data_IF_411145686315
#
_entry.id   IF_411145686315
#
_cell.length_a   1.000
_cell.length_b   1.000
_cell.length_c   1.000
_cell.angle_alpha   90.00
_cell.angle_beta   90.00
_cell.angle_gamma   90.00
#
_symmetry.space_group_name_H-M   'P 1'
#
loop_
_entity.id
_entity.type
_entity.pdbx_description
1 polymer ?
#
# COMPACT_ATOMS: atom_id res chain seq x y z
N UNK A 1 0.27 -15.46 16.20
CA UNK A 1 0.48 -15.41 17.06
C UNK A 1 -0.28 -14.19 17.53
N UNK A 2 -0.46 -14.36 19.06
CA UNK A 2 -0.48 -13.31 20.00
C UNK A 2 0.20 -12.14 20.57
N UNK A 3 0.21 -10.77 19.47
CA UNK A 3 0.81 -9.56 19.90
C UNK A 3 0.98 -9.17 21.31
N UNK A 4 1.65 -9.86 22.43
CA UNK A 4 1.42 -9.18 23.76
C UNK A 4 1.34 -7.81 23.39
N UNK A 5 0.79 -6.79 23.87
CA UNK A 5 0.57 -5.56 24.41
C UNK A 5 1.03 -5.71 25.58
N UNK A 6 2.46 -4.87 25.40
CA UNK A 6 2.88 -4.66 26.41
C UNK A 6 2.19 -3.52 27.19
N UNK A 7 1.99 -3.54 28.46
CA UNK A 7 1.15 -3.01 29.60
C UNK A 7 1.49 -1.15 29.28
N UNK A 8 0.50 -0.83 28.28
CA UNK A 8 1.05 0.90 28.31
C UNK A 8 0.74 1.99 29.54
N UNK A 9 1.99 2.29 29.82
CA UNK A 9 2.24 3.39 30.69
C UNK A 9 1.83 4.73 30.01
N UNK A 10 0.54 4.95 31.05
CA UNK A 10 0.16 6.34 31.15
C UNK A 10 1.20 6.99 30.82
N UNK A 11 1.42 8.39 30.14
CA UNK A 11 2.00 9.31 30.15
C UNK A 11 0.91 10.74 30.71
N UNK A 12 1.87 11.71 31.54
CA UNK A 12 1.14 12.85 31.67
C UNK A 12 1.68 13.87 30.92
N UNK A 13 1.04 14.86 30.75
CA UNK A 13 2.07 15.75 29.80
C UNK A 13 2.89 16.56 30.56
N UNK A 14 4.06 16.85 29.77
CA UNK A 14 4.94 17.45 30.47
C UNK A 14 4.73 19.32 30.45
N UNK A 15 4.94 19.97 31.45
CA UNK A 15 4.75 21.42 31.62
C UNK A 15 6.00 22.45 30.47
N UNK A 16 5.33 22.65 29.63
CA UNK A 16 5.84 23.46 28.35
C UNK A 16 5.06 24.59 28.03
N UNK A 17 5.82 25.88 28.12
CA UNK A 17 4.86 26.98 27.21
C UNK A 17 4.45 26.84 26.15
N UNK A 18 3.19 26.89 25.39
CA UNK A 18 2.97 26.76 24.12
C UNK A 18 4.17 28.16 23.46
N UNK A 19 4.65 27.03 22.10
CA UNK A 19 5.57 27.47 20.83
C UNK A 19 5.46 29.39 20.63
N UNK A 20 3.48 29.35 20.53
CA UNK A 20 2.90 30.75 20.13
C UNK A 20 3.28 31.72 21.36
N UNK A 21 4.20 30.96 22.67
CA UNK A 21 4.28 32.29 23.75
C UNK A 21 6.00 32.31 24.46
N UNK A 22 6.78 30.79 23.32
CA UNK A 22 7.68 30.64 24.07
C UNK A 22 8.86 30.40 23.38
N UNK A 23 9.82 31.77 23.14
CA UNK A 23 10.88 32.53 22.71
C UNK A 23 11.97 31.46 22.55
N UNK A 24 11.75 30.39 23.05
CA UNK A 24 12.34 29.27 22.39
C UNK A 24 12.47 28.74 20.67
N UNK A 25 10.84 28.96 20.53
CA UNK A 25 10.04 28.17 19.25
C UNK A 25 10.19 29.91 18.13
N UNK A 26 10.81 29.49 16.91
CA UNK A 26 10.51 30.83 16.32
C UNK A 26 10.18 30.06 14.72
N UNK A 27 10.09 31.07 13.81
CA UNK A 27 9.41 30.73 12.71
C UNK A 27 8.08 29.42 12.33
N UNK A 28 7.09 29.81 13.27
CA UNK A 28 5.89 28.98 13.14
C UNK A 28 4.88 29.27 12.35
N UNK A 29 4.88 28.23 11.46
CA UNK A 29 3.82 27.85 10.11
C UNK A 29 3.22 27.01 10.04
N UNK A 30 2.03 27.16 9.09
CA UNK A 30 1.43 26.24 8.92
C UNK A 30 2.26 25.53 7.39
N UNK A 31 2.48 24.40 6.80
CA UNK A 31 3.35 24.26 5.81
C UNK A 31 2.29 23.89 4.94
N UNK A 32 3.00 24.53 3.72
CA UNK A 32 2.40 24.43 2.51
C UNK A 32 1.32 23.10 1.66
N UNK A 33 2.47 22.31 2.24
CA UNK A 33 1.80 21.14 1.76
C UNK A 33 0.16 20.60 2.47
N UNK A 34 -0.07 21.25 3.14
CA UNK A 34 -1.68 21.12 4.11
C UNK A 34 -2.60 21.76 3.85
N UNK A 35 -3.52 21.68 3.41
CA UNK A 35 -4.93 22.58 3.25
C UNK A 35 -5.63 22.73 3.80
N UNK A 36 -5.67 21.46 5.49
CA UNK A 36 -6.24 21.71 6.28
C UNK A 36 -6.21 22.58 7.46
N UNK A 37 -7.01 22.85 8.17
CA UNK A 37 -6.80 24.46 9.35
C UNK A 37 -6.25 23.79 10.45
N UNK A 38 -5.17 24.01 11.15
CA UNK A 38 -5.09 23.89 12.20
C UNK A 38 -5.89 24.50 13.38
N UNK A 39 -6.57 23.04 14.03
CA UNK A 39 -7.77 23.16 15.10
C UNK A 39 -7.03 23.55 16.68
N UNK A 40 -6.75 24.72 16.50
CA UNK A 40 -6.63 25.34 17.68
C UNK A 40 -7.25 25.45 18.83
N UNK A 41 -8.86 24.97 19.23
CA UNK A 41 -9.49 24.31 19.98
C UNK A 41 -9.16 22.54 20.27
N UNK A 42 -8.76 22.29 20.08
CA UNK A 42 -8.25 20.93 20.35
C UNK A 42 -6.59 20.58 20.47
N UNK A 43 -6.53 19.22 20.02
CA UNK A 43 -4.76 18.86 20.69
C UNK A 43 -4.01 19.43 19.42
N UNK A 44 -3.06 20.64 19.82
CA UNK A 44 -2.31 21.73 19.26
C UNK A 44 -0.85 20.81 18.40
N UNK A 45 -0.91 20.78 17.04
CA UNK A 45 0.45 19.79 16.86
C UNK A 45 1.35 20.80 15.98
N UNK A 46 2.75 20.57 16.61
CA UNK A 46 3.85 21.33 16.25
C UNK A 46 5.18 20.34 15.65
N UNK A 47 5.35 20.49 14.84
CA UNK A 47 6.45 19.61 14.01
C UNK A 47 7.91 20.33 14.16
N UNK A 48 8.91 19.83 14.02
CA UNK A 48 10.14 20.48 14.07
C UNK A 48 10.69 20.59 12.14
N UNK A 49 10.77 21.67 11.78
CA UNK A 49 11.04 21.91 10.36
C UNK A 49 12.25 20.39 9.68
N UNK A 50 12.54 19.90 10.31
CA UNK A 50 13.76 19.21 9.83
C UNK A 50 13.32 17.91 10.16
N UNK A 51 12.34 17.46 11.25
CA UNK A 51 11.64 16.14 11.37
C UNK A 51 10.27 16.31 9.64
N UNK A 52 9.86 17.39 9.51
CA UNK A 52 8.97 17.34 8.60
C UNK A 52 9.77 17.21 6.51
N UNK A 53 11.06 17.59 7.05
CA UNK A 53 11.72 17.82 5.51
C UNK A 53 12.35 16.04 5.35
N UNK A 54 12.68 15.11 6.75
CA UNK A 54 13.01 14.11 6.71
C UNK A 54 12.00 13.05 6.16
N UNK A 55 10.84 13.77 6.71
CA UNK A 55 9.44 12.52 6.40
C UNK A 55 9.48 13.01 4.67
N UNK A 56 9.20 14.04 4.88
CA UNK A 56 9.13 14.40 3.06
C UNK A 56 10.12 13.25 2.54
N UNK A 57 11.48 13.51 2.15
CA UNK A 57 13.07 12.87 1.77
C UNK A 57 12.05 11.31 1.70
N UNK A 58 12.04 11.05 3.09
CA UNK A 58 11.63 9.47 2.84
C UNK A 58 10.26 9.09 1.86
N UNK A 59 9.44 10.25 2.30
CA UNK A 59 8.18 9.93 1.22
C UNK A 59 8.56 9.63 -0.25
N UNK A 60 9.69 10.33 -0.76
CA UNK A 60 9.86 10.29 -1.94
C UNK A 60 10.79 9.24 -2.59
N UNK A 61 11.32 8.51 -1.49
CA UNK A 61 12.00 7.10 -2.33
C UNK A 61 10.93 6.10 -2.70
N UNK A 62 9.85 6.35 -2.27
CA UNK A 62 9.35 4.98 -2.83
C UNK A 62 7.78 5.61 -3.29
N UNK A 63 7.51 5.64 -4.51
CA UNK A 63 6.16 7.03 -5.20
C UNK A 63 5.43 5.50 -5.32
N UNK A 64 5.37 4.41 -5.63
CA UNK A 64 4.68 2.95 -5.88
C UNK A 64 3.98 2.62 -4.44
N UNK A 65 5.14 2.01 -3.65
CA UNK A 65 4.64 1.88 -2.41
C UNK A 65 4.41 2.78 -0.69
N UNK A 66 3.61 2.00 0.16
CA UNK A 66 3.77 3.13 1.21
C UNK A 66 4.85 2.61 2.16
N UNK A 67 5.64 3.96 2.38
CA UNK A 67 6.54 4.14 3.24
C UNK A 67 6.23 4.72 4.36
N UNK A 68 6.76 4.97 5.46
CA UNK A 68 6.65 5.46 6.73
C UNK A 68 7.84 5.09 8.20
N UNK A 69 7.08 5.32 9.47
CA UNK A 69 8.02 5.40 10.51
C UNK A 69 7.39 6.05 11.19
N UNK A 70 8.00 6.22 12.51
CA UNK A 70 7.57 6.89 13.97
C UNK A 70 7.29 8.24 13.84
N UNK A 71 6.63 9.10 14.65
CA UNK A 71 6.86 10.09 15.14
C UNK A 71 7.16 10.25 16.86
N UNK A 72 7.85 10.88 17.21
CA UNK A 72 8.67 10.91 18.65
C UNK A 72 9.31 12.05 19.38
N UNK A 73 8.74 12.67 20.35
CA UNK A 73 8.76 14.00 20.62
C UNK A 73 7.95 13.94 22.04
N UNK A 74 7.20 15.36 22.08
CA UNK A 74 7.09 15.58 24.25
C UNK A 74 5.01 15.59 24.06
N UNK A 75 4.70 15.07 24.66
CA UNK A 75 3.10 14.84 25.03
C UNK A 75 3.42 16.29 26.08
N UNK A 76 2.42 17.26 25.63
CA UNK A 76 2.87 18.76 26.37
C UNK A 76 1.60 19.70 27.19
N UNK A 77 1.73 20.61 27.90
CA UNK A 77 0.43 21.32 28.04
C UNK A 77 0.76 22.74 28.62
N UNK A 78 -0.17 23.55 28.11
CA UNK A 78 0.64 25.27 28.43
C UNK A 78 -0.96 25.74 29.04
N UNK A 79 -1.23 26.16 30.40
CA UNK A 79 -2.60 26.61 31.50
C UNK A 79 -4.44 25.56 30.07
N UNK A 80 -3.53 24.45 31.15
CA UNK A 80 -4.33 23.64 30.65
C UNK A 80 -5.09 23.19 29.07
N UNK A 81 -4.21 23.53 28.44
CA UNK A 81 -4.40 23.21 26.46
C UNK A 81 -3.33 22.76 26.58
N UNK A 82 -3.55 20.98 25.84
CA UNK A 82 -2.73 20.02 25.67
C UNK A 82 -1.92 20.14 23.89
N UNK A 83 -0.67 19.82 23.49
CA UNK A 83 0.10 20.21 22.29
C UNK A 83 0.70 19.00 22.10
N UNK A 84 1.27 18.59 21.05
CA UNK A 84 2.24 18.45 21.24
C UNK A 84 3.55 18.55 19.95
N UNK A 85 4.91 18.33 20.39
CA UNK A 85 6.09 18.54 20.24
C UNK A 85 6.56 17.72 19.36
N UNK A 86 6.71 17.05 18.01
CA UNK A 86 7.06 16.34 17.42
C UNK A 86 8.76 16.63 17.15
N UNK A 87 9.71 15.86 17.66
CA UNK A 87 10.93 16.52 18.00
C UNK A 87 11.81 15.40 16.69
N UNK A 88 11.50 14.50 16.78
CA UNK A 88 12.22 13.37 16.22
C UNK A 88 10.92 12.38 15.26
N UNK A 89 11.77 11.53 13.96
CA UNK A 89 11.35 10.72 13.31
C UNK A 89 12.34 9.79 12.93
N UNK A 90 11.83 8.41 13.20
CA UNK A 90 12.21 6.93 12.58
C UNK A 90 11.89 6.68 11.61
N UNK A 91 11.85 6.22 10.57
CA UNK A 91 11.89 6.40 9.15
C UNK A 91 12.08 4.41 8.98
N UNK A 92 11.08 3.75 8.67
CA UNK A 92 10.76 2.53 8.47
C UNK A 92 12.09 2.06 7.44
N UNK A 93 12.80 1.07 6.94
CA UNK A 93 13.63 1.29 6.02
C UNK A 93 11.99 -0.04 5.21
N UNK A 94 12.30 0.17 4.26
CA UNK A 94 11.71 -0.25 2.65
C UNK A 94 11.72 -2.10 2.64
N UNK A 95 12.87 -2.30 3.34
CA UNK A 95 12.71 -3.97 2.89
C UNK A 95 12.50 -4.45 4.39
N UNK A 96 11.84 -3.80 5.46
CA UNK A 96 11.36 -4.46 6.45
C UNK A 96 9.59 -4.79 6.02
N UNK A 97 8.78 -3.87 5.72
CA UNK A 97 7.63 -3.97 4.89
C UNK A 97 7.21 -2.82 4.30
N UNK A 98 6.71 -2.89 2.82
CA UNK A 98 6.20 -2.00 2.35
C UNK A 98 5.61 -2.45 0.77
N UNK A 99 4.33 -2.00 0.80
CA UNK A 99 3.16 -2.36 -0.25
C UNK A 99 2.60 -1.08 -0.42
N UNK A 100 1.79 -0.86 -1.75
CA UNK A 100 1.46 0.27 -2.22
C UNK A 100 0.35 0.32 -1.62
N UNK A 101 -0.53 -0.48 -0.31
CA UNK A 101 -1.60 -0.25 0.28
C UNK A 101 -2.36 -0.69 2.02
N UNK A 102 -0.94 -1.02 2.36
CA UNK A 102 -0.53 -0.85 3.63
C UNK A 102 0.66 -0.88 3.95
N UNK A 103 1.18 -0.53 4.83
CA UNK A 103 2.67 -0.26 5.65
C UNK A 103 2.24 -1.31 6.66
N UNK A 104 3.21 -2.31 6.80
CA UNK A 104 3.26 -2.87 8.35
C UNK A 104 4.52 -2.44 9.05
N UNK A 105 4.27 -1.85 10.39
CA UNK A 105 5.79 -1.93 11.06
C UNK A 105 5.79 -3.22 11.93
N UNK A 106 7.13 -3.76 11.64
CA UNK A 106 7.51 -4.92 11.81
C UNK A 106 8.23 -4.82 13.41
N UNK A 107 7.70 -6.35 13.97
CA UNK A 107 8.65 -6.48 15.06
C UNK A 107 10.52 -6.17 15.09
N UNK A 108 10.59 -6.03 13.86
CA UNK A 108 12.29 -5.70 13.51
C UNK A 108 12.38 -3.97 14.09
N UNK A 109 11.35 -3.15 13.56
CA UNK A 109 11.22 -1.40 13.18
C UNK A 109 11.02 -1.10 14.51
N UNK A 110 9.89 -1.91 15.55
CA UNK A 110 9.42 -1.94 16.92
C UNK A 110 11.14 -2.14 18.06
N UNK A 111 11.56 -3.08 17.45
CA UNK A 111 12.74 -3.27 18.51
C UNK A 111 13.80 -1.82 18.36
N UNK A 112 14.37 -1.70 17.17
CA UNK A 112 14.80 -0.33 16.38
C UNK A 112 14.34 1.05 17.29
N UNK A 113 13.07 1.38 16.94
CA UNK A 113 12.45 2.20 17.59
C UNK A 113 12.86 2.16 19.65
N UNK A 114 12.66 1.25 19.88
CA UNK A 114 12.53 1.20 21.26
C UNK A 114 14.25 1.76 21.51
N UNK A 115 15.49 1.47 20.80
CA UNK A 115 16.83 1.34 21.15
C UNK A 115 16.81 2.95 20.75
N UNK A 116 15.78 3.23 19.72
CA UNK A 116 16.46 4.69 19.83
C UNK A 116 16.25 5.94 21.10
N UNK A 117 14.78 5.34 21.35
CA UNK A 117 13.99 6.03 22.06
C UNK A 117 14.86 5.93 23.50
N UNK A 118 15.58 4.87 23.83
CA UNK A 118 16.34 4.33 25.14
C UNK A 118 17.62 5.87 25.33
N UNK A 119 18.16 5.55 24.01
CA UNK A 119 19.31 6.68 23.30
C UNK A 119 18.90 7.95 23.77
N UNK A 120 17.91 8.33 23.39
CA UNK A 120 17.65 10.09 23.12
C UNK A 120 16.91 10.23 24.65
N UNK A 121 16.68 9.31 25.27
CA UNK A 121 15.91 9.65 26.89
C UNK A 121 16.98 9.73 27.80
N UNK A 122 18.35 9.18 27.44
CA UNK A 122 18.95 9.51 28.39
C UNK A 122 19.67 10.40 28.67
N UNK A 123 19.27 11.23 27.68
CA UNK A 123 19.92 12.93 27.55
C UNK A 123 18.63 13.35 27.81
N UNK A 124 17.39 13.44 26.90
CA UNK A 124 16.33 14.20 27.21
C UNK A 124 14.81 13.06 27.42
N UNK A 125 15.33 13.23 28.80
CA UNK A 125 13.72 12.62 29.10
C UNK A 125 12.79 13.26 28.76
N UNK A 126 11.25 12.57 28.69
CA UNK A 126 9.92 12.58 28.24
C UNK A 126 9.79 12.39 26.51
N UNK A 127 10.94 12.01 26.20
CA UNK A 127 10.71 11.88 24.75
C UNK A 127 9.73 10.50 24.66
N UNK A 128 8.61 10.60 23.90
CA UNK A 128 7.73 9.02 23.87
C UNK A 128 7.35 9.13 22.49
N UNK A 129 7.10 8.06 22.17
CA UNK A 129 6.15 7.72 20.55
C UNK A 129 4.75 8.57 20.67
N UNK A 130 4.49 9.69 19.71
CA UNK A 130 3.91 10.06 19.63
C UNK A 130 2.58 9.63 18.82
N UNK A 131 2.91 8.95 17.88
CA UNK A 131 2.04 8.27 16.94
C UNK A 131 3.34 7.49 15.46
N UNK A 132 2.80 7.15 14.44
CA UNK A 132 2.96 6.82 13.18
C UNK A 132 2.77 7.43 12.27
N UNK A 133 3.73 7.65 11.39
CA UNK A 133 3.11 8.20 9.69
C UNK A 133 3.13 7.33 8.50
N UNK A 134 2.91 7.26 7.13
CA UNK A 134 3.01 7.03 6.13
C UNK A 134 2.52 7.31 4.98
N UNK A 135 2.76 6.71 3.78
CA UNK A 135 2.54 8.05 2.82
C UNK A 135 1.21 6.82 2.25
N UNK A 136 0.66 7.81 1.09
CA UNK A 136 -0.59 7.36 0.38
C UNK A 136 -0.30 8.11 -1.17
N UNK A 137 0.89 7.43 -1.70
CA UNK A 137 1.26 7.62 -3.14
C UNK A 137 0.12 7.89 -4.25
N UNK A 138 -0.43 9.28 -4.49
CA UNK A 138 -1.49 9.86 -5.06
C UNK A 138 -2.72 9.05 -4.49
N UNK A 139 -3.14 8.91 -3.34
CA UNK A 139 -4.39 8.83 -3.01
C UNK A 139 -4.87 10.03 -2.32
N UNK A 140 -4.18 10.75 -1.49
CA UNK A 140 -4.46 12.28 -1.03
C UNK A 140 -5.01 11.36 0.36
N UNK A 141 -4.98 12.29 1.50
CA UNK A 141 -4.95 12.55 2.85
C UNK A 141 -6.47 12.47 3.20
N UNK A 142 -6.46 10.43 3.68
CA UNK A 142 -7.52 10.08 4.31
C UNK A 142 -7.32 8.86 4.84
N UNK A 143 -7.91 8.26 5.95
CA UNK A 143 -7.44 6.78 6.48
C UNK A 143 -8.49 6.21 6.05
N UNK A 144 -7.88 5.00 5.17
CA UNK A 144 -8.72 3.81 4.72
C UNK A 144 -8.94 2.77 5.90
N UNK A 145 -10.43 1.92 5.56
CA UNK A 145 -10.49 1.17 6.63
C UNK A 145 -9.63 0.45 7.63
N UNK A 146 -8.64 -0.21 6.64
CA UNK A 146 -7.40 -0.66 7.41
C UNK A 146 -6.60 0.29 8.56
N UNK A 147 -6.57 1.53 8.08
CA UNK A 147 -6.20 2.58 8.27
C UNK A 147 -6.28 2.91 9.70
N UNK A 148 -8.30 3.22 10.04
CA UNK A 148 -8.72 3.39 11.43
C UNK A 148 -8.94 2.03 12.21
N UNK A 149 -9.05 1.03 11.67
CA UNK A 149 -9.09 -0.41 12.52
C UNK A 149 -7.30 -0.71 12.91
N UNK A 150 -6.51 -0.54 12.40
CA UNK A 150 -5.12 -0.11 13.12
C UNK A 150 -4.98 0.68 13.86
N UNK A 151 -5.03 1.71 13.72
CA UNK A 151 -5.53 3.16 14.84
C UNK A 151 -6.27 2.71 15.91
N UNK A 152 -7.13 2.46 16.03
CA UNK A 152 -8.07 1.82 17.31
C UNK A 152 -7.88 0.78 18.01
N UNK A 153 -6.74 0.00 16.97
CA UNK A 153 -6.10 -1.04 17.60
C UNK A 153 -4.45 -0.66 18.52
N UNK A 154 -3.64 0.40 17.97
CA UNK A 154 -2.51 0.07 18.08
C UNK A 154 -1.89 1.72 18.95
N UNK A 155 -3.11 2.57 18.77
CA UNK A 155 -3.24 3.77 19.42
C UNK A 155 -4.26 4.12 20.18
N UNK A 156 -4.23 3.59 21.47
CA UNK A 156 -5.34 4.40 22.37
C UNK A 156 -5.45 5.59 23.55
N UNK A 157 -4.20 5.89 23.63
CA UNK A 157 -3.91 7.14 24.17
C UNK A 157 -3.85 8.70 23.41
N UNK A 158 -4.91 9.53 23.76
CA UNK A 158 -5.19 10.86 23.69
C UNK A 158 -4.06 12.06 22.56
N UNK A 159 -2.86 11.45 23.44
CA UNK A 159 -1.50 12.23 22.59
C UNK A 159 -1.08 11.68 21.12
N UNK A 160 -1.97 10.35 20.69
CA UNK A 160 -1.49 9.49 20.13
C UNK A 160 -1.88 10.19 18.33
N UNK A 161 -1.04 10.10 17.57
CA UNK A 161 -1.41 10.55 16.15
C UNK A 161 -1.15 9.99 14.97
N UNK A 162 -1.74 9.87 13.77
CA UNK A 162 -1.17 9.34 12.24
C UNK A 162 -0.79 10.40 11.66
N UNK A 163 0.31 10.81 10.71
CA UNK A 163 0.46 11.29 9.88
C UNK A 163 -0.01 10.75 8.75
N UNK A 164 -0.39 11.04 7.87
CA UNK A 164 -0.43 10.78 6.01
C UNK A 164 -0.05 11.86 5.69
N UNK A 165 0.92 11.20 4.57
CA UNK A 165 1.40 12.17 3.45
C UNK A 165 1.60 11.42 1.95
N UNK A 166 0.97 12.32 0.79
CA UNK A 166 0.77 11.87 -0.55
C UNK A 166 2.50 12.86 -1.49
N UNK A 167 3.08 12.31 -1.41
CA UNK A 167 4.13 12.85 -1.78
C UNK A 167 4.15 13.20 -3.43
N UNK A 168 3.09 12.21 -4.30
CA UNK A 168 2.65 12.74 -5.81
C UNK A 168 2.21 14.19 -5.66
N UNK A 169 0.61 14.49 -4.65
CA UNK A 169 0.00 15.20 -4.57
C UNK A 169 0.35 16.73 -3.76
N UNK A 170 1.17 16.35 -3.41
CA UNK A 170 2.27 17.54 -2.54
C UNK A 170 1.29 17.58 -1.24
N UNK A 171 0.48 16.49 -0.71
CA UNK A 171 -0.39 16.83 0.70
C UNK A 171 -0.12 16.41 1.66
N UNK A 172 0.09 16.94 2.85
CA UNK A 172 -0.01 15.67 3.94
C UNK A 172 -1.20 16.05 5.34
N UNK A 173 -1.28 15.31 5.83
CA UNK A 173 -2.24 15.60 7.35
C UNK A 173 -2.61 14.85 8.46
N UNK A 174 -2.87 15.53 9.56
CA UNK A 174 -2.66 14.79 10.56
C UNK A 174 -3.85 14.23 11.44
N UNK A 175 -4.28 12.82 12.06
CA UNK A 175 -5.46 12.24 12.20
C UNK A 175 -5.21 12.20 13.70
N UNK A 176 -5.55 12.14 14.71
CA UNK A 176 -6.29 12.34 15.91
C UNK A 176 -6.97 11.59 16.44
N UNK A 177 -7.42 11.56 17.90
CA UNK A 177 -8.74 11.23 19.16
C UNK A 177 -9.61 12.64 19.23
N UNK A 178 -10.33 13.09 18.92
CA UNK A 178 -11.56 13.95 19.22
C UNK A 178 -12.01 14.02 20.32
N UNK A 179 -11.86 13.22 21.33
CA UNK A 179 -12.13 13.13 22.95
C UNK A 179 -11.55 12.00 23.38
N UNK A 180 -11.15 11.54 24.20
CA UNK A 180 -10.65 10.37 25.29
C UNK A 180 -11.56 9.19 25.36
N UNK A 181 -10.91 8.11 25.14
CA UNK A 181 -11.16 6.35 25.37
C UNK A 181 -12.21 6.49 26.58
N UNK A 182 -12.03 6.98 27.91
CA UNK A 182 -12.84 7.07 29.42
C UNK A 182 -13.63 7.55 29.51
N UNK A 183 -14.34 9.19 28.64
CA UNK A 183 -15.23 9.79 28.39
C UNK A 183 -16.48 9.61 28.22
N UNK A 184 -16.37 8.29 27.62
CA UNK A 184 -17.79 7.76 26.58
C UNK A 184 -18.20 6.83 27.03
N UNK A 185 -19.56 7.16 28.13
CA UNK A 185 -20.26 6.34 28.50
C UNK A 185 -21.01 5.18 27.36
N UNK A 186 -20.37 5.16 26.01
CA UNK A 186 -21.04 4.34 25.31
C UNK A 186 -19.69 3.61 24.27
N UNK A 187 -19.56 2.45 24.01
CA UNK A 187 -18.19 2.27 23.13
C UNK A 187 -18.54 2.80 22.15
N UNK A 188 -19.62 3.22 21.19
CA UNK A 188 -19.84 3.56 19.77
C UNK A 188 -19.62 4.49 19.14
N UNK A 189 -19.02 5.31 19.63
CA UNK A 189 -18.57 6.72 19.36
C UNK A 189 -17.14 7.23 19.86
N UNK A 190 -16.20 6.60 19.50
CA UNK A 190 -15.12 7.32 19.37
C UNK A 190 -14.41 8.11 18.10
N UNK A 191 -14.81 9.41 17.76
CA UNK A 191 -14.50 9.79 16.91
C UNK A 191 -13.09 10.41 16.25
N UNK A 192 -12.79 9.58 15.63
CA UNK A 192 -11.43 10.32 14.68
C UNK A 192 -11.30 11.61 14.10
N UNK A 193 -10.23 12.27 14.31
CA UNK A 193 -10.61 13.61 13.59
C UNK A 193 -10.61 13.46 12.14
N UNK A 194 -11.52 14.42 11.33
CA UNK A 194 -10.86 14.58 10.01
C UNK A 194 -9.05 14.77 9.99
N UNK A 195 -8.92 15.13 8.72
CA UNK A 195 -7.88 15.54 8.41
C UNK A 195 -7.56 17.02 8.89
N UNK A 196 -6.58 17.31 9.79
CA UNK A 196 -6.40 18.60 10.50
C UNK A 196 -4.80 19.22 10.44
N UNK A 197 -4.88 20.24 10.15
CA UNK A 197 -3.08 20.69 9.70
C UNK A 197 -2.64 20.75 11.31
N UNK A 198 -1.14 21.18 11.13
CA UNK A 198 -0.30 21.65 12.11
C UNK A 198 0.96 22.69 11.72
N UNK A 199 1.26 22.74 12.44
CA UNK A 199 2.47 23.90 13.03
C UNK A 199 4.20 23.35 12.31
N UNK A 200 4.73 23.92 11.69
CA UNK A 200 6.17 23.62 11.53
C UNK A 200 6.86 24.77 12.41
N UNK A 201 7.98 24.52 13.14
CA UNK A 201 8.81 25.51 14.23
C UNK A 201 9.88 24.86 13.60
N UNK A 202 10.59 26.23 14.42
CA UNK A 202 12.34 25.72 14.03
C UNK A 202 12.56 25.93 15.69
N UNK A 203 13.54 25.87 16.26
CA UNK A 203 13.95 26.17 18.06
C UNK A 203 15.85 26.28 17.91
N UNK A 204 15.80 27.07 19.21
CA UNK A 204 17.16 26.82 19.82
C UNK A 204 17.29 26.24 21.16
N UNK A 205 16.69 25.73 21.37
CA UNK A 205 16.62 24.51 22.15
C UNK A 205 17.47 23.04 22.19
N UNK A 206 17.93 22.93 22.38
CA UNK A 206 18.43 21.11 21.47
C UNK A 206 17.47 20.19 21.89
N UNK A 207 16.91 20.42 22.84
CA UNK A 207 15.68 19.51 23.45
C UNK A 207 14.47 18.94 22.72
N UNK A 208 13.93 20.29 22.05
CA UNK A 208 13.19 20.39 20.97
C UNK A 208 13.76 20.35 19.64
N UNK A 209 15.03 19.95 19.72
CA UNK A 209 15.86 20.05 17.98
C UNK A 209 15.33 17.98 17.52
N UNK A 210 15.58 17.74 16.73
CA UNK A 210 15.71 16.39 16.25
C UNK A 210 17.53 15.86 16.83
N UNK A 211 17.19 14.71 17.16
CA UNK A 211 18.60 14.02 18.08
C UNK A 211 19.13 13.39 17.29
N UNK A 212 20.18 12.84 17.34
CA UNK A 212 21.34 11.93 16.66
C UNK A 212 21.92 10.89 17.41
N UNK A 213 21.40 9.38 16.96
CA UNK A 213 21.81 8.16 17.88
C UNK A 213 22.18 7.02 17.51
N UNK A 214 23.39 6.40 17.77
CA UNK A 214 24.08 5.36 17.42
C UNK A 214 23.40 3.94 17.06
N UNK A 215 23.26 3.64 15.99
CA UNK A 215 22.86 2.47 14.88
C UNK A 215 24.16 1.32 14.24
N UNK A 216 23.67 0.18 14.44
CA UNK A 216 24.42 -0.81 13.52
C UNK A 216 23.98 -1.46 12.73
N UNK A 217 22.13 -1.01 12.33
CA UNK A 217 21.25 -1.45 11.51
C UNK A 217 21.52 -0.93 10.31
N UNK A 218 22.49 -1.58 9.28
CA UNK A 218 22.94 -0.93 8.16
C UNK A 218 21.13 -0.49 7.65
N UNK A 219 20.39 -1.28 7.08
CA UNK A 219 19.44 -0.80 6.50
C UNK A 219 18.86 0.65 6.97
N UNK A 220 18.46 0.52 8.33
CA UNK A 220 18.13 1.83 8.83
C UNK A 220 18.99 2.97 9.19
N UNK A 221 20.06 3.15 9.16
CA UNK A 221 21.06 3.85 8.48
C UNK A 221 20.82 4.72 7.20
N UNK A 222 20.52 3.88 6.30
CA UNK A 222 20.36 4.35 5.18
C UNK A 222 19.29 5.25 5.19
N UNK A 223 18.12 5.01 5.67
CA UNK A 223 16.73 5.67 5.84
C UNK A 223 16.71 6.81 7.02
N UNK A 224 17.69 6.82 7.61
CA UNK A 224 17.73 7.77 8.84
C UNK A 224 18.95 9.01 8.89
N UNK A 225 19.28 9.61 8.60
CA UNK A 225 20.68 10.38 8.45
C UNK A 225 20.93 10.93 9.52
N UNK A 226 20.31 10.86 10.92
CA UNK A 226 20.42 11.80 12.09
C UNK A 226 20.83 10.26 12.50
N UNK A 227 20.98 9.46 12.30
CA UNK A 227 21.65 7.79 12.80
C UNK A 227 22.72 7.68 12.30
N UNK A 228 23.96 7.65 13.10
CA UNK A 228 25.79 6.75 13.08
C UNK A 228 26.12 5.70 13.21
N UNK A 229 27.19 4.72 12.66
CA UNK A 229 28.26 4.22 12.97
C UNK A 229 28.85 4.53 14.12
N UNK A 230 28.85 4.23 14.91
CA UNK A 230 30.32 4.09 16.10
C UNK A 230 31.65 4.03 15.54
N UNK A 231 31.94 3.58 14.11
CA UNK A 231 33.45 2.99 13.66
C UNK A 231 33.52 4.40 12.31
N UNK A 232 32.94 5.57 12.38
CA UNK A 232 33.39 5.87 11.55
C UNK A 232 34.15 7.73 12.57
N UNK A 233 35.34 6.98 12.61
CA UNK A 233 36.22 8.29 12.36
C UNK A 233 38.07 7.67 12.53
N UNK A 234 38.30 7.81 11.13
CA UNK A 234 39.84 8.90 11.30
C UNK A 234 39.78 9.36 9.63
N UNK A 235 39.64 10.63 9.68
CA UNK A 235 40.55 11.58 8.56
C UNK A 235 40.06 12.56 8.74
N UNK A 236 39.72 13.27 9.75
CA UNK A 236 40.27 14.78 10.12
C UNK A 236 40.67 15.31 11.99
N UNK A 237 41.92 15.75 12.34
CA UNK A 237 41.94 16.13 13.42
C UNK A 237 41.05 16.51 14.62
N UNK A 238 41.53 15.59 15.66
CA UNK A 238 41.33 16.33 16.91
C UNK A 238 40.57 15.35 18.19
N UNK A 239 41.80 14.71 18.72
CA UNK A 239 41.90 14.44 20.33
C UNK A 239 40.44 13.63 20.83
N UNK A 240 40.83 13.05 21.74
CA UNK A 240 41.92 11.91 22.27
C UNK A 240 41.46 10.75 22.70
N UNK A 241 42.35 9.82 22.54
CA UNK A 241 42.29 8.36 23.25
C UNK A 241 41.96 7.40 24.30
N UNK A 242 41.15 6.13 23.51
CA UNK A 242 41.54 5.43 24.77
C UNK A 242 41.32 4.01 23.81
N UNK A 243 42.23 3.02 24.27
CA UNK A 243 42.55 1.93 23.53
C UNK A 243 42.06 0.52 23.63
N UNK A 244 41.90 -0.22 22.82
CA UNK A 244 41.16 -2.26 22.94
C UNK A 244 42.52 -2.68 21.96
N UNK A 245 42.76 -3.89 22.69
CA UNK A 245 43.93 -4.78 22.03
C UNK A 245 42.99 -6.31 21.48
N UNK A 246 43.54 -6.77 20.61
CA UNK A 246 43.29 -7.09 19.39
C UNK A 246 42.45 -7.67 18.81
N UNK A 247 42.36 -8.60 17.73
CA UNK A 247 41.89 -8.97 16.41
C UNK A 247 42.41 -10.50 16.71
N UNK A 248 41.33 -11.82 16.49
CA UNK A 248 41.27 -12.68 15.45
C UNK A 248 40.63 -12.73 14.33
N UNK A 249 41.27 -13.22 13.29
CA UNK A 249 40.89 -13.48 12.04
C UNK A 249 39.93 -14.42 11.16
N UNK A 250 39.12 -14.35 10.21
CA UNK A 250 38.38 -14.76 10.16
C UNK A 250 38.50 -16.60 9.27
N UNK A 251 37.44 -17.39 8.86
CA UNK A 251 37.63 -18.20 8.50
C UNK A 251 36.37 -18.17 7.33
N UNK A 252 36.72 -18.49 6.13
CA UNK A 252 36.06 -18.98 4.27
C UNK A 252 35.01 -19.06 4.35
N UNK A 253 34.69 -18.27 3.09
CA UNK A 253 33.55 -18.04 2.30
C UNK A 253 33.31 -19.33 1.25
N UNK A 254 32.49 -19.96 1.07
CA UNK A 254 31.94 -20.78 0.26
C UNK A 254 31.19 -19.83 -0.89
N UNK A 255 31.49 -19.95 -1.98
CA UNK A 255 30.76 -19.91 -3.18
C UNK A 255 29.85 -21.15 -4.09
N UNK A 256 28.41 -20.40 -4.20
CA UNK A 256 27.01 -21.53 -4.70
C UNK A 256 27.18 -21.13 -6.10
N UNK A 257 27.49 -21.70 -7.01
CA UNK A 257 27.89 -21.65 -8.44
C UNK A 257 25.69 -22.06 -8.85
N UNK A 258 25.05 -21.26 -9.55
CA UNK A 258 24.03 -21.75 -10.44
C UNK A 258 23.82 -21.29 -11.36
N UNK A 259 23.59 -23.14 -12.04
CA UNK A 259 23.55 -23.81 -13.42
C UNK A 259 22.57 -22.38 -14.55
N UNK A 260 22.57 -21.92 -15.38
CA UNK A 260 21.64 -21.59 -16.04
C UNK A 260 21.06 -22.56 -17.07
N UNK A 261 20.66 -23.16 -17.07
CA UNK A 261 19.87 -24.13 -18.30
C UNK A 261 19.08 -22.96 -18.90
N UNK A 262 19.12 -23.15 -20.31
CA UNK A 262 18.29 -22.51 -21.09
C UNK A 262 16.92 -23.57 -21.73
N UNK A 263 16.04 -23.38 -20.96
CA UNK A 263 14.43 -23.71 -21.50
C UNK A 263 14.39 -23.17 -22.78
N UNK A 264 14.00 -24.00 -23.95
CA UNK A 264 13.82 -24.23 -24.70
C UNK A 264 12.09 -24.38 -25.60
N UNK A 265 11.39 -23.25 -25.70
CA UNK A 265 9.75 -23.07 -25.64
C UNK A 265 9.58 -24.08 -27.34
N UNK A 266 8.92 -24.92 -27.00
CA UNK A 266 8.12 -25.39 -28.20
C UNK A 266 7.67 -24.53 -29.37
N UNK A 267 7.28 -25.03 -30.44
CA UNK A 267 6.98 -23.70 -31.63
C UNK A 267 5.27 -23.55 -31.46
N UNK A 268 5.09 -22.29 -32.02
CA UNK A 268 3.70 -22.11 -31.79
C UNK A 268 3.36 -21.51 -33.15
N UNK A 269 1.66 -22.71 -33.46
CA UNK A 269 1.13 -21.85 -34.60
C UNK A 269 0.21 -20.45 -33.91
N UNK A 270 0.50 -19.55 -34.67
CA UNK A 270 -0.07 -18.46 -34.30
C UNK A 270 -1.88 -18.81 -34.41
N UNK A 271 -2.81 -18.16 -33.74
CA UNK A 271 -4.16 -18.20 -34.51
C UNK A 271 -4.72 -17.68 -35.49
N UNK A 272 -5.64 -17.50 -36.25
CA UNK A 272 -5.78 -17.15 -37.67
C UNK A 272 -6.76 -16.03 -37.14
N UNK A 273 -6.52 -14.58 -37.24
CA UNK A 273 -6.81 -13.45 -36.95
C UNK A 273 -8.04 -13.34 -38.26
N UNK A 274 -9.33 -13.90 -37.71
CA UNK A 274 -10.42 -13.68 -38.17
C UNK A 274 -11.05 -12.58 -37.78
N UNK A 275 -11.21 -11.52 -39.15
CA UNK A 275 -11.38 -9.90 -38.98
C UNK A 275 -13.08 -10.03 -38.14
N UNK A 276 -12.84 -10.02 -36.81
CA UNK A 276 -14.15 -9.59 -36.04
C UNK A 276 -14.24 -8.09 -36.10
N UNK A 277 -15.42 -7.73 -36.97
CA UNK A 277 -15.93 -6.22 -36.70
C UNK A 277 -15.99 -5.90 -35.22
N UNK A 278 -14.55 -5.37 -34.29
CA UNK A 278 -14.72 -4.73 -33.21
C UNK A 278 -16.10 -4.16 -33.26
N UNK A 279 -17.31 -4.22 -32.41
CA UNK A 279 -17.66 -3.25 -31.92
C UNK A 279 -17.56 -1.72 -30.97
N UNK A 280 -17.98 -0.73 -31.37
CA UNK A 280 -18.04 0.27 -30.82
C UNK A 280 -16.97 0.50 -29.56
N UNK A 281 -16.69 1.65 -29.31
CA UNK A 281 -15.42 2.02 -28.53
C UNK A 281 -16.92 1.86 -26.82
N UNK A 282 -16.69 1.21 -25.53
CA UNK A 282 -16.94 1.40 -24.86
C UNK A 282 -16.97 2.35 -23.99
N UNK A 283 -18.18 3.82 -24.46
CA UNK A 283 -17.41 4.89 -23.42
C UNK A 283 -17.86 4.63 -22.18
N UNK A 284 -16.72 5.27 -21.33
CA UNK A 284 -16.96 5.36 -20.19
C UNK A 284 -18.14 6.05 -19.39
N UNK A 285 -18.72 4.90 -17.94
CA UNK A 285 -20.12 5.48 -17.30
C UNK A 285 -19.83 6.51 -16.51
N UNK A 286 -20.06 7.88 -16.32
CA UNK A 286 -19.85 8.72 -15.23
C UNK A 286 -20.28 7.96 -13.86
N UNK A 287 -19.57 7.61 -12.90
CA UNK A 287 -20.16 7.59 -11.29
C UNK A 287 -18.76 7.63 -10.11
N UNK A 288 -19.22 7.53 -9.49
CA UNK A 288 -18.63 7.50 -7.89
C UNK A 288 -17.81 5.91 -8.03
N UNK A 289 -16.33 6.01 -7.63
CA UNK A 289 -16.00 4.50 -7.16
C UNK A 289 -16.33 3.61 -6.08
N UNK A 290 -16.61 2.60 -6.61
CA UNK A 290 -16.80 1.84 -5.38
C UNK A 290 -16.03 1.56 -3.71
N UNK A 291 -14.90 2.35 -3.90
CA UNK A 291 -13.65 2.36 -3.02
C UNK A 291 -14.23 3.30 -2.02
N UNK A 292 -14.40 4.58 -2.44
CA UNK A 292 -15.22 5.67 -1.40
C UNK A 292 -16.43 6.07 -1.24
N UNK A 293 -17.24 5.11 -2.00
CA UNK A 293 -18.91 5.05 -1.15
C UNK A 293 -19.20 3.95 -0.56
N UNK A 294 -19.94 4.68 0.54
CA UNK A 294 -20.07 3.73 1.99
C UNK A 294 -21.56 2.59 1.42
N UNK A 295 -22.11 2.77 0.34
CA UNK A 295 -22.95 1.54 0.08
C UNK A 295 -21.64 0.47 -0.47
N UNK A 296 -20.52 0.71 -0.29
CA UNK A 296 -19.88 -0.70 -0.47
C UNK A 296 -18.97 -1.12 -0.33
N UNK A 297 -18.92 -2.07 0.38
CA UNK A 297 -17.57 -2.95 0.90
C UNK A 297 -16.41 -3.48 0.44
N UNK A 298 -15.79 -2.62 0.39
CA UNK A 298 -14.26 -3.25 -0.54
C UNK A 298 -13.60 -3.90 0.36
N UNK A 299 -13.13 -5.01 -0.11
CA UNK A 299 -11.50 -5.96 0.27
C UNK A 299 -10.59 -6.06 -0.34
N UNK A 300 -9.08 -5.80 -0.43
CA UNK A 300 -8.23 -5.90 -2.03
C UNK A 300 -7.98 -6.97 -1.60
N UNK A 301 -7.50 -7.61 -2.53
CA UNK A 301 -6.66 -9.33 -3.32
C UNK A 301 -4.98 -8.58 -3.74
N UNK A 302 -4.69 -9.02 -3.03
CA UNK A 302 -3.16 -9.24 -2.95
C UNK A 302 -2.64 -10.66 -3.97
N UNK A 303 -2.27 -9.92 -5.28
CA UNK A 303 -2.21 -11.05 -6.56
C UNK A 303 -0.84 -11.09 -6.59
N UNK A 304 -0.45 -12.42 -5.75
CA UNK A 304 0.71 -13.02 -5.76
C UNK A 304 1.94 -12.61 -7.25
N UNK A 305 0.99 -13.02 -8.63
CA UNK A 305 1.54 -14.04 -10.00
C UNK A 305 2.34 -12.57 -10.43
N UNK A 306 3.35 -13.09 -10.43
CA UNK A 306 4.87 -12.91 -11.69
C UNK A 306 4.18 -13.37 -13.20
N UNK A 307 4.50 -12.34 -14.21
CA UNK A 307 5.47 -13.17 -15.60
C UNK A 307 6.43 -12.67 -15.07
N UNK A 308 7.25 -14.38 -14.78
CA UNK A 308 8.73 -14.45 -15.21
C UNK A 308 8.58 -13.94 -16.92
N UNK A 309 9.51 -13.37 -17.37
CA UNK A 309 9.81 -13.13 -18.92
C UNK A 309 8.71 -12.31 -19.36
N UNK A 310 8.62 -11.29 -18.67
CA UNK A 310 8.89 -9.70 -19.44
C UNK A 310 10.14 -8.67 -18.96
N UNK A 311 11.02 -8.49 -19.45
CA UNK A 311 12.14 -7.66 -19.92
C UNK A 311 11.91 -6.60 -19.09
N UNK A 312 12.40 -6.00 -18.36
CA UNK A 312 12.61 -4.93 -17.67
C UNK A 312 11.52 -3.53 -18.75
N UNK A 313 11.65 -3.52 -19.85
CA UNK A 313 11.39 -2.65 -21.04
C UNK A 313 9.47 -2.77 -21.31
N UNK A 314 8.97 -3.73 -20.71
CA UNK A 314 7.35 -3.87 -21.05
C UNK A 314 6.64 -3.65 -20.18
N UNK A 315 6.95 -3.27 -18.82
CA UNK A 315 6.11 -2.97 -17.89
C UNK A 315 5.34 -1.85 -17.87
N UNK A 316 3.73 -1.91 -18.60
CA UNK A 316 3.03 -1.58 -18.88
C UNK A 316 1.76 -1.10 -17.91
N UNK A 317 1.56 -0.33 -16.95
CA UNK A 317 0.69 -0.18 -15.92
C UNK A 317 -0.85 0.24 -16.18
N UNK A 318 -1.61 -0.18 -16.43
CA UNK A 318 -3.18 0.16 -16.86
C UNK A 318 -4.30 0.19 -15.56
N UNK A 319 -4.00 1.70 -15.30
CA UNK A 319 -4.57 2.45 -14.31
C UNK A 319 -5.85 2.25 -13.60
N UNK A 320 -6.73 0.97 -14.21
CA UNK A 320 -7.84 0.64 -13.94
C UNK A 320 -8.09 -0.11 -12.45
N UNK A 321 -8.54 0.44 -11.16
CA UNK A 321 -8.94 -0.23 -10.46
C UNK A 321 -9.95 -1.54 -11.21
N UNK A 322 -10.15 -2.46 -10.14
CA UNK A 322 -11.11 -3.90 -10.66
C UNK A 322 -11.67 -3.90 -9.44
N UNK A 323 -13.61 -3.99 -9.90
CA UNK A 323 -14.16 -4.13 -8.30
C UNK A 323 -14.89 -5.25 -8.79
N UNK A 324 -14.67 -6.49 -8.14
CA UNK A 324 -15.26 -7.97 -8.59
C UNK A 324 -16.30 -8.38 -7.41
N UNK A 325 -16.83 -9.02 -7.67
CA UNK A 325 -18.19 -9.05 -7.04
C UNK A 325 -18.09 -10.60 -5.81
N UNK A 326 -17.96 -10.17 -4.77
CA UNK A 326 -17.79 -11.09 -3.70
C UNK A 326 -18.56 -11.98 -3.69
N UNK A 327 -19.88 -11.70 -4.28
CA UNK A 327 -20.82 -13.10 -4.23
C UNK A 327 -20.38 -13.63 -5.43
N UNK A 328 -20.03 -13.39 -6.32
CA UNK A 328 -19.24 -14.37 -7.65
C UNK A 328 -18.46 -15.22 -7.00
N UNK A 329 -17.26 -14.57 -6.36
CA UNK A 329 -16.16 -15.16 -5.75
C UNK A 329 -16.92 -16.61 -4.93
N UNK A 330 -17.79 -16.75 -3.98
CA UNK A 330 -18.76 -17.58 -3.13
C UNK A 330 -19.41 -18.61 -4.03
N UNK A 331 -19.69 -17.99 -5.28
CA UNK A 331 -20.86 -19.04 -6.08
C UNK A 331 -19.57 -19.84 -6.88
N UNK A 332 -18.62 -19.36 -7.12
CA UNK A 332 -17.37 -20.02 -7.63
C UNK A 332 -17.09 -21.07 -6.69
N UNK A 333 -16.79 -21.08 -5.42
CA UNK A 333 -16.32 -21.97 -4.32
C UNK A 333 -17.41 -23.10 -4.40
N UNK A 334 -18.17 -23.00 -4.49
CA UNK A 334 -19.62 -23.68 -4.57
C UNK A 334 -19.80 -25.00 -5.56
N UNK A 335 -19.00 -24.58 -7.05
CA UNK A 335 -18.95 -25.35 -7.97
C UNK A 335 -17.73 -26.35 -8.05
N UNK A 336 -17.01 -26.07 -6.79
CA UNK A 336 -15.85 -26.99 -6.22
C UNK A 336 -16.28 -28.69 -6.67
N UNK A 337 -17.41 -29.14 -7.11
CA UNK A 337 -17.50 -30.68 -6.86
C UNK A 337 -17.74 -31.65 -8.11
N UNK A 338 -17.82 -30.52 -9.41
CA UNK A 338 -18.18 -31.32 -10.34
C UNK A 338 -17.52 -30.41 -11.77
N UNK A 339 -16.90 -31.24 -12.56
CA UNK A 339 -15.89 -30.47 -13.72
C UNK A 339 -14.99 -29.30 -13.72
N UNK A 340 -13.97 -30.00 -13.78
CA UNK A 340 -12.37 -29.16 -13.62
C UNK A 340 -12.08 -28.10 -14.38
N UNK A 341 -12.72 -27.95 -15.45
CA UNK A 341 -12.87 -26.82 -16.24
C UNK A 341 -14.21 -25.70 -15.98
N UNK A 342 -13.87 -24.12 -16.07
CA UNK A 342 -15.16 -23.58 -15.94
C UNK A 342 -15.01 -21.79 -16.74
N UNK A 343 -15.56 -22.18 -17.65
CA UNK A 343 -15.26 -20.30 -18.24
C UNK A 343 -16.82 -19.48 -18.38
N UNK A 344 -16.67 -18.47 -18.02
CA UNK A 344 -17.51 -17.03 -18.07
C UNK A 344 -17.31 -15.62 -18.70
N UNK A 345 -18.20 -15.62 -18.77
CA UNK A 345 -17.81 -13.59 -19.87
C UNK A 345 -18.28 -12.86 -18.19
N UNK A 346 -17.67 -12.39 -18.01
CA UNK A 346 -17.40 -11.19 -17.16
C UNK A 346 -18.29 -9.77 -17.76
N UNK A 347 -19.69 -9.74 -17.15
CA UNK A 347 -20.16 -8.51 -17.49
C UNK A 347 -20.23 -7.19 -16.16
N UNK A 348 -20.64 -6.50 -16.64
CA UNK A 348 -19.85 -4.64 -15.94
C UNK A 348 -19.92 -3.51 -16.68
N UNK A 349 -18.77 -2.43 -16.62
CA UNK A 349 -18.90 -1.17 -17.02
C UNK A 349 -17.53 -1.05 -16.52
N UNK A 350 -17.34 -0.12 -17.81
CA UNK A 350 -15.78 0.91 -18.00
C UNK A 350 -16.34 2.42 -16.83
N UNK A 351 -15.90 2.29 -15.83
CA UNK A 351 -16.53 3.77 -14.92
C UNK A 351 -15.19 4.73 -15.09
N UNK A 352 -15.81 5.96 -14.80
CA UNK A 352 -15.00 6.77 -15.11
C UNK A 352 -15.56 7.76 -13.57
N UNK A 353 -14.47 7.82 -12.54
CA UNK A 353 -14.86 9.42 -11.37
C UNK A 353 -14.50 10.41 -11.68
N UNK A 354 -15.90 11.23 -11.92
CA UNK A 354 -14.81 12.73 -12.24
C UNK A 354 -14.43 13.41 -11.03
N UNK A 355 -14.44 12.79 -9.57
CA UNK A 355 -13.88 13.91 -8.47
C UNK A 355 -12.51 13.32 -8.36
N UNK A 356 -12.00 11.68 -8.34
CA UNK A 356 -10.59 11.40 -8.55
C UNK A 356 -10.02 11.66 -10.21
N UNK A 357 -10.57 11.99 -11.23
CA UNK A 357 -10.33 12.30 -12.38
C UNK A 357 -9.92 10.25 -12.83
N UNK A 358 -10.29 9.74 -12.73
CA UNK A 358 -10.15 8.13 -12.53
C UNK A 358 -10.91 7.04 -13.22
N UNK A 359 -10.55 6.78 -13.78
CA UNK A 359 -10.97 5.50 -14.77
C UNK A 359 -10.92 3.99 -13.71
N UNK A 360 -12.20 2.96 -13.83
CA UNK A 360 -12.06 1.56 -12.98
C UNK A 360 -13.07 0.65 -14.11
N UNK A 361 -12.97 -0.71 -13.34
CA UNK A 361 -13.46 -1.74 -14.42
C UNK A 361 -14.85 -2.38 -12.84
N UNK A 362 -15.81 -2.11 -13.29
CA UNK A 362 -16.97 -2.82 -12.11
C UNK A 362 -17.26 -3.85 -12.54
N UNK A 363 -17.18 -4.81 -12.50
CA UNK A 363 -18.18 -6.30 -12.80
C UNK A 363 -18.91 -6.35 -11.95
N UNK A 364 -20.10 -6.35 -12.06
CA UNK A 364 -21.70 -6.66 -11.33
C UNK A 364 -21.83 -7.95 -11.85
N UNK A 365 -21.74 -8.98 -12.34
CA UNK A 365 -22.35 -10.51 -12.71
C UNK A 365 -21.07 -11.40 -13.63
N UNK A 366 -21.25 -12.36 -13.50
CA UNK A 366 -20.63 -13.46 -14.82
C UNK A 366 -21.77 -14.43 -15.13
N UNK A 367 -21.84 -14.92 -16.38
CA UNK A 367 -22.31 -15.60 -17.15
C UNK A 367 -21.51 -16.88 -17.13
N UNK A 368 -22.04 -18.23 -17.06
CA UNK A 368 -21.48 -19.20 -17.64
C UNK A 368 -21.33 -19.60 -19.48
N UNK A 369 -20.18 -19.75 -20.32
CA UNK A 369 -20.33 -20.17 -21.41
C UNK A 369 -20.45 -21.79 -21.35
N UNK A 370 -21.00 -21.94 -22.45
CA UNK A 370 -21.42 -23.16 -23.18
C UNK A 370 -20.41 -24.20 -22.36
N UNK A 371 -21.13 -25.70 -21.78
CA UNK A 371 -20.08 -26.36 -21.39
C UNK A 371 -19.38 -27.43 -22.58
N UNK A 372 -19.70 -27.22 -23.90
CA UNK A 372 -18.96 -27.55 -24.93
C UNK A 372 -17.78 -26.98 -25.14
N UNK A 373 -17.45 -25.75 -24.09
CA UNK A 373 -15.63 -25.13 -24.16
C UNK A 373 -14.98 -25.50 -22.92
N UNK A 374 -16.52 -26.28 -21.74
CA UNK A 374 -15.39 -26.65 -20.57
C UNK A 374 -14.84 -28.18 -20.86
N UNK A 375 -15.30 -29.12 -21.63
CA UNK A 375 -14.90 -30.38 -21.64
C UNK A 375 -13.76 -30.91 -22.50
N UNK A 376 -12.83 -30.07 -22.97
CA UNK A 376 -11.61 -31.05 -24.28
C UNK A 376 -10.61 -29.92 -23.86
N UNK A 377 -9.92 -30.50 -24.06
CA UNK A 377 -8.01 -29.75 -22.79
C UNK A 377 -6.72 -29.45 -23.41
N UNK A 378 -6.78 -29.05 -25.04
CA UNK A 378 -5.89 -28.29 -25.58
C UNK A 378 -6.17 -27.25 -26.19
N UNK A 379 -7.70 -26.98 -26.81
CA UNK A 379 -7.93 -25.82 -27.53
C UNK A 379 -8.81 -24.59 -26.96
N UNK A 380 -8.62 -24.52 -25.39
CA UNK A 380 -10.01 -23.49 -24.90
C UNK A 380 -9.63 -22.39 -25.22
N UNK A 381 -8.40 -21.94 -25.13
CA UNK A 381 -8.02 -21.04 -25.81
C UNK A 381 -8.75 -20.40 -27.01
N UNK A 382 -8.84 -21.06 -28.04
CA UNK A 382 -9.21 -21.49 -28.91
C UNK A 382 -10.65 -21.14 -29.61
N UNK A 383 -11.06 -21.95 -28.76
CA UNK A 383 -12.49 -22.21 -28.51
C UNK A 383 -13.02 -20.89 -28.24
N UNK A 384 -12.45 -20.20 -26.90
CA UNK A 384 -13.09 -18.77 -26.58
C UNK A 384 -13.02 -18.02 -27.29
N UNK A 385 -12.56 -18.25 -28.35
CA UNK A 385 -12.28 -16.87 -29.49
C UNK A 385 -12.92 -17.00 -30.67
N UNK A 386 -13.56 -18.31 -30.50
CA UNK A 386 -14.68 -18.87 -31.06
C UNK A 386 -16.30 -18.19 -30.70
N UNK A 387 -16.11 -18.77 -29.60
CA UNK A 387 -17.93 -18.45 -28.99
C UNK A 387 -17.50 -17.46 -28.36
N UNK A 388 -17.00 -16.76 -27.55
CA UNK A 388 -17.42 -15.66 -27.31
C UNK A 388 -18.13 -14.59 -28.02
N UNK A 389 -17.23 -14.16 -29.07
CA UNK A 389 -17.89 -13.25 -30.46
C UNK A 389 -19.34 -13.53 -30.03
N UNK A 390 -20.46 -14.75 -30.72
CA UNK A 390 -21.46 -14.92 -30.60
C UNK A 390 -22.32 -14.21 -29.69
N UNK A 391 -21.34 -15.05 -28.45
CA UNK A 391 -22.37 -14.77 -27.51
C UNK A 391 -22.10 -12.68 -26.64
N UNK A 392 -21.19 -12.28 -27.03
CA UNK A 392 -21.06 -10.95 -26.95
C UNK A 392 -22.07 -9.94 -27.49
N UNK A 393 -22.39 -10.46 -29.25
CA UNK A 393 -23.18 -10.05 -29.38
C UNK A 393 -24.63 -9.78 -28.74
N UNK A 394 -25.25 -10.76 -28.02
CA UNK A 394 -26.43 -10.63 -27.30
C UNK A 394 -26.03 -9.85 -25.79
N UNK A 395 -25.12 -9.73 -25.45
CA UNK A 395 -24.67 -9.45 -24.01
C UNK A 395 -23.34 -8.30 -24.53
N UNK A 396 -23.77 -6.44 -24.09
CA UNK A 396 -23.00 -5.91 -24.75
C UNK A 396 -22.60 -5.03 -23.19
N UNK A 397 -22.89 -5.53 -22.36
CA UNK A 397 -22.07 -5.45 -20.94
C UNK A 397 -21.06 -6.16 -20.72
N UNK A 398 -20.74 -7.05 -21.20
CA UNK A 398 -19.83 -7.99 -21.39
C UNK A 398 -18.24 -6.79 -21.94
N UNK A 399 -17.54 -7.21 -20.50
CA UNK A 399 -16.31 -6.25 -20.12
C UNK A 399 -15.11 -7.00 -20.21
N UNK A 400 -15.13 -8.87 -20.31
CA UNK A 400 -13.88 -9.43 -20.08
C UNK A 400 -14.64 -10.72 -20.22
N UNK A 401 -13.54 -11.50 -19.63
CA UNK A 401 -13.99 -13.43 -19.63
C UNK A 401 -13.23 -14.12 -18.11
N UNK A 402 -13.48 -14.70 -17.66
CA UNK A 402 -12.64 -15.45 -17.02
C UNK A 402 -12.81 -17.45 -16.51
N UNK A 403 -11.31 -17.62 -16.68
CA UNK A 403 -11.23 -18.98 -16.75
C UNK A 403 -10.90 -19.84 -15.64
N UNK A 404 -11.43 -20.79 -15.01
CA UNK A 404 -10.90 -21.36 -14.17
C UNK A 404 -10.49 -23.10 -14.33
N UNK A 405 -9.08 -23.10 -14.08
CA UNK A 405 -8.66 -24.69 -14.46
C UNK A 405 -7.56 -25.52 -13.58
N UNK A 406 -7.69 -26.78 -13.67
CA UNK A 406 -6.82 -27.27 -12.88
C UNK A 406 -5.62 -27.96 -13.11
N UNK A 407 -5.63 -27.48 -14.50
CA UNK A 407 -4.41 -28.09 -15.91
C UNK A 407 -3.29 -27.53 -15.84
N UNK A 408 -2.23 -27.95 -15.18
CA UNK A 408 -0.87 -27.55 -14.40
C UNK A 408 -0.01 -27.00 -15.86
N UNK A 409 -0.56 -27.47 -16.96
CA UNK A 409 0.47 -27.49 -17.99
C UNK A 409 -0.31 -26.06 -19.19
N UNK A 410 -1.90 -25.84 -18.81
CA UNK A 410 -1.93 -24.47 -19.22
C UNK A 410 -1.17 -23.02 -19.24
N UNK A 411 -0.37 -22.62 -20.56
CA UNK A 411 0.62 -21.84 -20.28
C UNK A 411 -0.38 -20.08 -20.65
N UNK A 412 0.35 -19.37 -19.92
CA UNK A 412 -0.87 -18.17 -19.85
C UNK A 412 -0.54 -17.13 -20.84
N UNK A 413 0.19 -17.42 -21.70
CA UNK A 413 0.44 -16.64 -23.21
C UNK A 413 -0.38 -17.39 -24.08
N UNK A 414 -0.78 -18.31 -24.21
CA UNK A 414 -2.24 -18.75 -25.19
C UNK A 414 -3.15 -18.51 -24.98
N UNK A 415 -3.81 -17.62 -23.48
CA UNK A 415 -5.11 -16.89 -22.99
C UNK A 415 -4.42 -15.74 -23.78
N UNK A 416 -3.40 -14.85 -23.86
CA UNK A 416 -2.92 -13.69 -24.53
C UNK A 416 -3.37 -13.62 -25.67
N UNK A 417 -3.40 -14.59 -26.65
CA UNK A 417 -3.61 -14.60 -27.86
C UNK A 417 -5.20 -14.16 -28.22
N UNK A 418 -5.87 -15.23 -27.79
CA UNK A 418 -7.28 -15.58 -27.33
C UNK A 418 -7.46 -14.14 -26.83
N UNK A 419 -7.06 -13.34 -25.70
CA UNK A 419 -7.52 -12.12 -25.42
C UNK A 419 -7.44 -10.93 -26.18
N UNK A 420 -6.21 -11.21 -27.45
CA UNK A 420 -6.41 -10.03 -28.23
C UNK A 420 -6.77 -10.29 -29.23
N UNK A 421 -6.97 -11.14 -29.44
CA UNK A 421 -8.41 -11.95 -30.76
C UNK A 421 -9.63 -11.28 -30.44
N UNK A 422 -10.05 -11.40 -29.26
CA UNK A 422 -11.60 -11.45 -28.63
C UNK A 422 -11.74 -10.09 -28.46
N UNK A 423 -10.95 -9.02 -27.65
CA UNK A 423 -11.21 -7.60 -27.56
C UNK A 423 -10.25 -6.76 -28.14
N UNK A 424 -10.53 -5.51 -28.54
CA UNK A 424 -9.92 -4.32 -29.23
C UNK A 424 -9.65 -3.42 -28.63
N UNK A 425 -10.34 -3.11 -27.18
CA UNK A 425 -10.35 -2.08 -26.22
C UNK A 425 -9.13 -2.29 -25.15
N UNK A 426 -7.98 -1.70 -24.48
CA UNK A 426 -7.31 -1.70 -23.83
C UNK A 426 -7.79 -2.05 -22.09
N UNK A 427 -8.76 -1.74 -22.46
CA UNK A 427 -9.56 -1.87 -20.78
C UNK A 427 -10.82 -3.23 -20.71
N UNK A 428 -10.55 -4.20 -21.74
CA UNK A 428 -11.37 -5.40 -21.69
C UNK A 428 -9.81 -6.08 -20.69
N UNK A 429 -10.69 -7.37 -19.69
CA UNK A 429 -9.96 -8.29 -18.64
C UNK A 429 -10.13 -9.56 -18.80
N UNK A 430 -9.37 -10.14 -18.88
CA UNK A 430 -9.39 -11.69 -18.73
C UNK A 430 -8.65 -12.06 -17.43
N UNK A 431 -9.18 -13.42 -16.97
CA UNK A 431 -8.97 -13.77 -15.66
C UNK A 431 -8.62 -15.27 -15.38
N UNK A 432 -7.40 -15.45 -15.12
CA UNK A 432 -6.98 -16.57 -15.54
C UNK A 432 -7.26 -17.26 -13.85
N UNK A 433 -7.72 -18.89 -13.43
CA UNK A 433 -7.57 -19.27 -11.88
C UNK A 433 -7.22 -20.31 -12.18
N UNK A 434 -5.98 -20.56 -11.51
CA UNK A 434 -5.86 -22.14 -10.83
C UNK A 434 -6.43 -22.78 -10.06
N UNK A 435 -7.47 -23.73 -9.85
CA UNK A 435 -7.76 -24.28 -8.99
C UNK A 435 -6.64 -24.80 -7.83
N UNK A 436 -7.37 -24.52 -6.60
CA UNK A 436 -6.27 -24.57 -5.67
C UNK A 436 -6.30 -26.28 -4.88
N UNK A 437 -5.60 -26.80 -4.29
CA UNK A 437 -5.36 -28.23 -3.59
C UNK A 437 -6.86 -28.46 -2.31
N UNK A 438 -7.77 -27.40 -2.53
CA UNK A 438 -8.94 -27.40 -2.05
C UNK A 438 -10.10 -27.08 -2.76
N UNK A 439 -9.81 -27.35 -4.38
CA UNK A 439 -10.44 -27.31 -5.24
C UNK A 439 -11.58 -25.66 -5.44
N UNK A 440 -10.76 -24.73 -4.32
CA UNK A 440 -11.17 -23.31 -4.83
C UNK A 440 -10.71 -22.36 -5.35
N UNK A 441 -11.81 -21.30 -6.22
CA UNK A 441 -10.54 -20.81 -7.26
C UNK A 441 -9.88 -19.81 -5.96
N UNK A 442 -8.52 -19.54 -6.38
CA UNK A 442 -7.95 -18.54 -5.53
C UNK A 442 -7.56 -17.13 -6.46
N UNK A 443 -7.98 -16.47 -6.11
CA UNK A 443 -7.63 -14.97 -6.95
C UNK A 443 -6.46 -14.42 -6.62
N UNK A 444 -5.72 -14.37 -5.33
CA UNK A 444 -4.45 -14.62 -4.78
C UNK A 444 -3.52 -14.43 -5.99
N UNK A 445 -3.78 -16.02 -6.25
CA UNK A 445 -3.05 -16.45 -7.22
C UNK A 445 -3.56 -16.18 -8.83
N UNK A 446 -4.25 -15.76 -9.17
CA UNK A 446 -5.29 -15.01 -10.27
C UNK A 446 -3.35 -14.89 -11.09
N UNK A 447 -4.32 -14.75 -12.20
CA UNK A 447 -3.49 -14.27 -13.47
C UNK A 447 -4.07 -13.55 -14.16
N UNK A 448 -3.78 -12.03 -14.54
CA UNK A 448 -4.72 -11.21 -15.13
C UNK A 448 -3.92 -11.47 -16.58
N UNK A 449 -5.10 -11.53 -17.56
CA UNK A 449 -4.94 -11.51 -19.07
C UNK A 449 -5.29 -10.15 -19.53
N UNK A 450 -4.45 -9.50 -20.54
CA UNK A 450 -4.92 -7.87 -21.24
C UNK A 450 -3.73 -7.52 -21.84
N UNK A 451 -4.60 -6.69 -22.34
CA UNK A 451 -3.42 -6.40 -24.00
C UNK A 451 -3.99 -4.89 -24.19
N UNK A 452 -2.50 -4.03 -24.17
CA UNK A 452 -2.60 -2.84 -24.72
C UNK A 452 -2.52 -3.01 -26.32
N UNK A 453 -3.60 -1.92 -27.09
CA UNK A 453 -3.58 -2.44 -28.59
C UNK A 453 -3.02 -1.46 -29.21
N UNK A 454 -2.97 -0.21 -28.57
CA UNK A 454 -1.86 0.94 -29.03
C UNK A 454 -0.37 0.17 -29.27
N UNK A 455 -0.12 -0.23 -28.13
CA UNK A 455 1.24 -0.55 -27.77
C UNK A 455 1.71 -1.74 -28.42
N UNK A 456 0.91 -2.37 -28.83
CA UNK A 456 0.86 -3.78 -29.05
C UNK A 456 1.31 -4.60 -28.10
N UNK A 457 1.00 -4.62 -27.06
CA UNK A 457 2.26 -5.65 -26.17
C UNK A 457 1.38 -6.15 -24.78
N UNK A 458 1.38 -7.62 -24.50
CA UNK A 458 0.66 -7.25 -23.20
C UNK A 458 0.86 -6.71 -21.94
N UNK A 459 0.04 -6.39 -20.65
CA UNK A 459 0.47 -6.29 -19.57
C UNK A 459 0.34 -6.79 -18.44
N UNK A 460 1.06 -7.00 -17.04
CA UNK A 460 0.97 -7.68 -16.15
C UNK A 460 0.58 -7.07 -14.94
N UNK A 461 0.04 -5.80 -14.84
CA UNK A 461 -0.22 -4.92 -14.29
C UNK A 461 -1.90 -4.44 -14.01
N UNK A 462 -2.80 -4.90 -13.72
CA UNK A 462 -3.61 -3.89 -13.38
C UNK A 462 -3.19 -3.61 -11.78
N UNK A 463 -3.74 -1.97 -11.89
CA UNK A 463 -3.03 -1.20 -10.61
C UNK A 463 -3.76 -1.99 -8.95
N UNK A 464 -5.18 -2.13 -9.15
CA UNK A 464 -6.00 -2.93 -7.84
C UNK A 464 -6.62 -4.09 -8.14
N UNK A 465 -7.08 -5.28 -7.51
CA UNK A 465 -8.51 -6.03 -7.41
C UNK A 465 -8.74 -5.79 -6.28
N UNK A 466 -10.04 -5.42 -5.98
CA UNK A 466 -11.02 -5.61 -4.76
C UNK A 466 -11.88 -6.67 -5.06
N UNK A 467 -12.26 -7.18 -3.84
CA UNK A 467 -13.91 -7.43 -3.84
C UNK A 467 -14.92 -6.63 -3.23
N UNK A 468 -15.82 -6.65 -3.70
CA UNK A 468 -17.06 -5.67 -3.19
C UNK A 468 -18.06 -6.43 -2.50
N UNK A 469 -18.43 -5.68 -1.90
CA UNK A 469 -20.55 -6.22 -1.19
C UNK A 469 -20.82 -4.96 -1.23
N UNK A 470 -22.58 -4.73 -1.84
CA UNK A 470 -23.32 -3.77 -1.76
C UNK A 470 -23.82 -3.82 -0.12
N UNK A 471 -23.72 -2.70 0.46
CA UNK A 471 -24.29 -2.97 2.13
C UNK A 471 -25.72 -2.27 2.30
#
# INVERSE_FOLDING_TARGET
MKIKIISEKKFEPVSVKNPDQNPDFFNIQQPQTNTAKPRNQRLQIFMHRKVHELIWQHAHTDNSNEVGGALLGYYAQHNEQQFLLITDVLNQPIQYFSSQLMIKFTTAFYTDLENFLQQVNAIYPHIIRLGLYHTHPNYGIFMSKTDITDFKRTHRELHHIVLIVDPVKREDGVFYWETPPAQTASPTEQEISAAAGYFIYDTHNPAYAPHSAICDNQSLLHCNPLLYELNSQHNNTGQEHLVMPPFINPARKEHIHISNEKVTLPPHNLLPQTEFTSRLVKEPVTMTCPLYNIRYACSSVPLKQYIAALSGNLQHTYPYHIFFPQAVKEQLAGLGSSTNNFAAALHGILGYDTLKQMYFLYISKITALPATITEIQPEMPELLAKTLPDFMQNHPDVIGWLVITNNAHTLPYQFFDAHKALFRQSHNLGILLKAGGNNHPDFENATLIAYDHEARKPYNLYRHFFLYRQT
#
